data_IF_766839607401
#
_entry.id   IF_766839607401
#
_cell.length_a   1.000
_cell.length_b   1.000
_cell.length_c   1.000
_cell.angle_alpha   90.00
_cell.angle_beta   90.00
_cell.angle_gamma   90.00
#
_symmetry.space_group_name_H-M   'P 1'
#
loop_
_entity.id
_entity.type
_entity.pdbx_description
1 polymer ?
#
# COMPACT_ATOMS: atom_id res chain seq x y z
N UNK A 1 13.54 1.56 2.05
CA UNK A 1 13.55 0.92 1.02
C UNK A 1 11.93 0.34 0.18
N UNK A 2 12.15 0.63 -0.99
CA UNK A 2 11.13 0.79 -1.93
C UNK A 2 11.26 -0.23 -2.77
N UNK A 3 10.04 -1.14 -2.96
CA UNK A 3 10.12 -2.14 -4.30
C UNK A 3 9.29 -2.41 -4.93
N UNK A 4 9.07 -2.90 -5.67
CA UNK A 4 7.77 -3.09 -6.41
C UNK A 4 7.35 -4.17 -7.72
N UNK A 5 6.29 -4.13 -8.26
CA UNK A 5 6.03 -5.47 -8.98
C UNK A 5 6.28 -5.07 -10.64
N UNK A 6 7.27 -5.69 -11.38
CA UNK A 6 7.85 -5.83 -12.92
C UNK A 6 7.32 -4.70 -13.70
N UNK A 7 5.29 -4.78 -13.18
CA UNK A 7 4.39 -4.11 -14.27
C UNK A 7 4.20 -2.71 -13.43
N UNK A 8 4.47 -2.89 -12.06
CA UNK A 8 3.99 -1.58 -11.83
C UNK A 8 3.86 -0.17 -12.36
N UNK A 9 5.04 0.36 -13.15
CA UNK A 9 5.00 1.60 -13.94
C UNK A 9 4.16 0.96 -15.20
N UNK A 10 3.87 -0.01 -15.62
CA UNK A 10 2.97 -0.01 -17.02
C UNK A 10 1.63 -0.11 -17.14
N UNK A 11 1.01 -0.13 -15.32
CA UNK A 11 -0.23 -0.10 -15.28
C UNK A 11 -0.97 1.30 -15.29
N UNK A 12 -1.98 1.46 -16.15
CA UNK A 12 -2.80 2.99 -16.26
C UNK A 12 -2.82 3.42 -15.02
N UNK A 13 -2.39 4.92 -14.89
CA UNK A 13 -2.98 6.21 -14.16
C UNK A 13 -4.34 5.75 -13.68
N UNK A 14 -5.07 5.74 -14.01
CA UNK A 14 -6.87 5.12 -13.89
C UNK A 14 -6.67 4.03 -12.75
N UNK A 15 -5.70 3.18 -12.90
CA UNK A 15 -5.72 1.93 -12.15
C UNK A 15 -6.65 2.04 -10.79
N UNK A 16 -7.43 1.37 -10.04
CA UNK A 16 -8.05 1.00 -8.91
C UNK A 16 -7.21 0.58 -7.88
N UNK A 17 -7.38 1.60 -6.73
CA UNK A 17 -5.89 1.53 -5.86
C UNK A 17 -6.60 0.89 -4.25
N UNK A 18 -5.24 0.64 -3.93
CA UNK A 18 -5.85 0.13 -2.35
C UNK A 18 -4.06 -0.18 -1.72
N UNK A 19 -4.13 0.90 -0.52
CA UNK A 19 -2.93 0.92 0.30
C UNK A 19 -2.94 0.71 1.76
N UNK A 20 -2.30 -0.07 2.47
CA UNK A 20 -2.25 -0.78 3.64
C UNK A 20 -1.24 -0.67 4.34
N UNK A 21 -1.35 -0.34 6.19
CA UNK A 21 0.11 0.02 6.28
C UNK A 21 -0.01 -0.82 7.74
N UNK A 22 1.16 -1.43 7.95
CA UNK A 22 1.16 -1.49 9.49
C UNK A 22 1.68 -0.81 10.46
N UNK A 23 1.87 -1.01 11.84
CA UNK A 23 2.50 0.46 12.49
C UNK A 23 3.89 0.33 12.90
N UNK A 24 4.53 -0.65 12.64
CA UNK A 24 5.61 -1.28 12.39
C UNK A 24 6.32 -1.27 11.47
N UNK A 25 7.47 -1.48 10.92
CA UNK A 25 8.29 -1.58 10.08
C UNK A 25 8.61 -3.66 9.50
N UNK A 26 7.82 -3.76 8.40
CA UNK A 26 8.10 -5.30 7.97
C UNK A 26 9.72 -5.67 8.41
N UNK A 27 9.41 -7.01 9.06
CA UNK A 27 10.88 -7.64 9.10
C UNK A 27 11.74 -7.51 7.71
N UNK A 28 13.22 -7.36 7.82
CA UNK A 28 13.92 -7.53 6.71
C UNK A 28 13.94 -9.23 6.27
N UNK A 29 13.87 -10.52 6.98
CA UNK A 29 13.84 -11.51 7.14
C UNK A 29 12.55 -12.04 6.27
N UNK A 30 12.00 -11.27 5.93
CA UNK A 30 10.51 -11.49 5.49
C UNK A 30 10.33 -11.24 4.00
N UNK A 31 11.07 -10.54 3.47
CA UNK A 31 11.44 -9.51 2.80
C UNK A 31 11.10 -10.67 1.20
N UNK A 32 11.63 -11.82 0.72
CA UNK A 32 11.50 -12.50 -0.36
C UNK A 32 10.15 -12.92 -0.20
N UNK A 33 9.25 -13.88 1.32
CA UNK A 33 8.28 -14.14 1.19
C UNK A 33 7.07 -13.09 1.04
N UNK A 34 7.25 -11.65 1.31
CA UNK A 34 6.42 -10.85 1.24
C UNK A 34 6.39 -10.43 -0.33
N UNK A 35 6.96 -10.24 -1.16
CA UNK A 35 7.61 -10.30 -3.11
C UNK A 35 6.80 -11.04 -3.17
N UNK A 36 6.97 -12.41 -2.89
CA UNK A 36 6.77 -13.82 -3.53
C UNK A 36 5.27 -13.87 -3.48
N UNK A 37 4.81 -13.44 -2.47
CA UNK A 37 3.18 -13.68 -2.18
C UNK A 37 2.55 -12.64 -2.70
N UNK A 38 2.87 -11.06 -2.29
CA UNK A 38 2.40 -10.03 -3.31
C UNK A 38 2.21 -10.61 -5.02
N UNK A 39 3.33 -11.19 -5.25
CA UNK A 39 3.40 -11.62 -6.88
C UNK A 39 2.34 -12.37 -7.28
N UNK A 40 2.22 -13.06 -6.32
CA UNK A 40 1.42 -14.37 -6.57
C UNK A 40 -0.38 -13.94 -6.43
N UNK A 41 -0.58 -12.64 -5.25
CA UNK A 41 -2.02 -11.97 -4.94
C UNK A 41 -2.17 -11.37 -6.70
N UNK A 42 -1.50 -10.91 -7.16
CA UNK A 42 -1.11 -9.75 -8.14
C UNK A 42 -1.70 -10.78 -9.65
N UNK A 43 -0.73 -11.90 -9.84
CA UNK A 43 -0.54 -12.97 -10.54
C UNK A 43 -2.06 -13.42 -11.05
N UNK A 44 -2.77 -14.28 -9.61
CA UNK A 44 -4.01 -15.29 -9.97
C UNK A 44 -4.99 -14.10 -9.76
N UNK A 45 -5.37 -12.75 -9.73
CA UNK A 45 -6.51 -12.21 -9.56
C UNK A 45 -7.43 -12.41 -10.93
N UNK A 46 -8.63 -12.57 -11.13
CA UNK A 46 -9.09 -12.93 -11.80
C UNK A 46 -10.97 -12.12 -11.43
N UNK A 47 -11.53 -12.03 -11.87
CA UNK A 47 -13.21 -11.74 -11.85
C UNK A 47 -14.04 -12.31 -13.04
N UNK A 48 -14.97 -12.94 -12.35
CA UNK A 48 -15.85 -13.96 -13.43
C UNK A 48 -14.90 -15.02 -14.49
N UNK A 49 -13.85 -14.94 -14.05
CA UNK A 49 -12.80 -16.08 -15.19
C UNK A 49 -12.06 -15.29 -16.06
N UNK A 50 -11.89 -13.55 -15.81
CA UNK A 50 -11.06 -12.80 -16.73
C UNK A 50 -10.50 -12.67 -15.85
N UNK A 51 -8.96 -12.26 -16.12
CA UNK A 51 -7.52 -11.90 -15.66
C UNK A 51 -7.90 -10.96 -15.46
N UNK A 52 -7.11 -9.88 -14.24
CA UNK A 52 -7.12 -8.66 -14.15
C UNK A 52 -5.48 -8.39 -13.61
N UNK A 53 -5.35 -7.39 -14.86
CA UNK A 53 -3.75 -7.01 -14.51
C UNK A 53 -3.61 -6.13 -13.40
N UNK A 54 -2.77 -6.73 -12.23
CA UNK A 54 -2.52 -6.13 -11.19
C UNK A 54 -1.12 -5.86 -10.78
N UNK A 55 -0.96 -5.16 -9.88
CA UNK A 55 0.87 -5.02 -9.49
C UNK A 55 0.89 -4.20 -7.83
N UNK A 56 1.92 -4.35 -7.48
CA UNK A 56 1.94 -4.01 -6.18
C UNK A 56 2.94 -3.30 -5.99
N UNK A 57 3.84 -2.08 -4.64
CA UNK A 57 4.64 -1.66 -4.52
C UNK A 57 4.55 -1.45 -2.47
N UNK A 58 5.47 -1.61 -2.43
CA UNK A 58 6.10 -1.64 -1.17
C UNK A 58 6.80 -0.59 -0.50
N UNK A 59 6.03 -0.01 -0.02
CA UNK A 59 7.04 1.46 0.94
C UNK A 59 7.75 1.75 2.24
N UNK A 60 8.70 1.95 1.58
CA UNK A 60 10.08 1.90 3.13
C UNK A 60 9.30 1.07 4.06
N UNK A 61 9.15 -0.55 3.61
CA UNK A 61 8.70 -2.00 4.68
C UNK A 61 7.76 -1.51 5.51
N UNK A 62 6.70 -0.22 5.12
CA UNK A 62 5.56 -0.42 6.41
C UNK A 62 4.23 0.42 5.33
N UNK A 63 4.10 0.26 4.35
CA UNK A 63 2.91 0.01 3.54
C UNK A 63 2.87 -0.58 2.06
N UNK A 64 1.66 -1.15 1.87
CA UNK A 64 1.67 -1.77 0.51
C UNK A 64 0.65 -1.60 -0.17
N UNK A 65 1.13 -1.15 -1.20
CA UNK A 65 -0.38 -0.44 -2.36
C UNK A 65 -0.25 -1.70 -3.45
N UNK A 66 -1.60 -2.01 -3.69
CA UNK A 66 -1.89 -2.49 -4.89
C UNK A 66 -2.70 -1.60 -5.77
N UNK A 67 -2.80 -2.09 -7.06
CA UNK A 67 -2.81 -1.15 -8.29
C UNK A 67 -4.19 -2.32 -9.43
N UNK A 68 -5.05 -2.27 -9.63
CA UNK A 68 -5.34 -3.78 -10.52
C UNK A 68 -5.96 -2.39 -11.61
N UNK A 69 -5.53 -2.54 -13.44
CA UNK A 69 -6.29 -2.22 -13.94
C UNK A 69 -7.72 -3.02 -14.10
N UNK A 70 -8.55 -1.84 -14.33
CA UNK A 70 -9.75 -2.27 -14.68
C UNK A 70 -10.38 -2.37 -15.81
N UNK A 71 -9.39 -2.21 -16.96
CA UNK A 71 -9.96 -1.42 -18.41
C UNK A 71 -10.61 -2.70 -19.17
N UNK A 72 -10.02 -3.99 -19.10
CA UNK A 72 -10.59 -5.08 -19.69
C UNK A 72 -11.78 -6.03 -18.55
N UNK A 73 -11.37 -5.93 -17.60
CA UNK A 73 -12.31 -6.54 -16.44
C UNK A 73 -12.48 -6.07 -15.05
N UNK A 74 -13.74 -5.63 -14.63
CA UNK A 74 -13.92 -5.33 -13.40
C UNK A 74 -13.69 -5.64 -12.21
N UNK A 75 -13.14 -5.82 -11.07
CA UNK A 75 -12.95 -6.15 -9.81
C UNK A 75 -14.17 -6.78 -9.51
N UNK A 76 -14.80 -7.80 -8.72
CA UNK A 76 -15.99 -7.85 -8.24
C UNK A 76 -15.76 -8.08 -6.97
N UNK A 77 -17.12 -8.10 -6.60
CA UNK A 77 -16.57 -7.89 -4.70
C UNK A 77 -15.88 -8.84 -4.25
N UNK A 78 -16.67 -10.23 -5.00
CA UNK A 78 -16.20 -11.55 -4.52
C UNK A 78 -14.49 -11.79 -4.75
N UNK A 79 -14.24 -11.08 -5.79
CA UNK A 79 -12.48 -11.03 -6.47
C UNK A 79 -11.99 -10.41 -5.68
N UNK A 80 -12.24 -8.97 -5.05
CA UNK A 80 -11.27 -7.95 -3.86
C UNK A 80 -11.77 -9.00 -2.54
N UNK A 81 -12.57 -9.43 -1.93
CA UNK A 81 -12.79 -10.37 -0.75
C UNK A 81 -11.90 -11.34 -1.09
N UNK A 82 -11.18 -12.22 -2.01
CA UNK A 82 -10.51 -13.48 -2.01
C UNK A 82 -9.40 -12.33 -2.22
N UNK A 83 -8.72 -11.26 -2.43
CA UNK A 83 -7.40 -10.76 -2.70
C UNK A 83 -7.55 -10.56 -1.10
N UNK A 84 -8.45 -9.81 -0.08
CA UNK A 84 -8.39 -9.60 0.88
C UNK A 84 -8.02 -10.70 1.87
N UNK A 85 -8.61 -11.73 1.75
CA UNK A 85 -8.21 -13.04 2.31
C UNK A 85 -6.52 -13.54 2.07
N UNK A 86 -6.36 -13.31 1.12
CA UNK A 86 -4.76 -13.65 1.22
C UNK A 86 -4.10 -12.25 2.20
N UNK A 87 -4.21 -11.07 1.76
CA UNK A 87 -3.55 -10.42 2.52
C UNK A 87 -3.81 -10.09 3.99
N UNK A 88 -5.06 -11.15 4.55
CA UNK A 88 -4.95 -11.18 5.91
C UNK A 88 -3.42 -12.50 6.36
N UNK A 89 -3.44 -13.32 5.25
CA UNK A 89 -2.30 -14.84 5.50
C UNK A 89 -1.35 -14.24 5.47
N UNK A 90 -1.09 -12.97 4.53
CA UNK A 90 0.26 -12.13 4.30
C UNK A 90 0.66 -11.64 6.02
N UNK A 91 -0.69 -11.18 6.06
CA UNK A 91 -0.20 -10.31 7.62
C UNK A 91 0.19 -11.27 8.77
N UNK A 92 -0.68 -12.67 9.12
CA UNK A 92 -0.43 -13.89 10.07
C UNK A 92 1.11 -14.07 9.75
N UNK A 93 1.59 -14.25 8.28
CA UNK A 93 3.01 -14.93 8.11
C UNK A 93 3.82 -13.67 8.75
N UNK A 94 3.69 -12.34 8.29
CA UNK A 94 4.43 -11.12 8.75
C UNK A 94 4.57 -10.96 10.47
N UNK A 95 3.74 -11.51 11.00
CA UNK A 95 3.25 -11.04 12.37
C UNK A 95 2.93 -9.89 12.75
N UNK A 96 2.27 -9.31 12.14
CA UNK A 96 2.41 -7.70 11.97
C UNK A 96 0.82 -7.55 11.41
N UNK A 97 0.12 -6.60 11.94
CA UNK A 97 -1.09 -6.64 11.08
C UNK A 97 -1.00 -5.26 10.19
N UNK A 98 -0.90 -5.45 9.20
CA UNK A 98 -1.22 -4.54 8.06
C UNK A 98 -2.24 -3.83 7.64
N UNK A 99 -3.35 -3.88 8.29
CA UNK A 99 -4.75 -3.27 8.27
C UNK A 99 -5.29 -2.39 9.40
N UNK A 100 -3.70 -1.59 10.17
CA UNK A 100 -3.73 -0.93 10.81
C UNK A 100 -4.19 0.59 10.22
N UNK A 101 -5.08 1.58 10.85
CA UNK A 101 -5.33 2.40 10.35
C UNK A 101 -5.55 3.68 11.39
N UNK A 102 -4.87 3.36 12.57
CA UNK A 102 -4.50 4.34 13.33
C UNK A 102 -3.10 5.29 13.84
N UNK A 103 -2.00 4.44 12.95
CA UNK A 103 -0.69 5.15 12.60
C UNK A 103 -0.51 5.70 11.63
N UNK A 104 0.53 6.69 11.29
CA UNK A 104 0.76 7.16 10.58
C UNK A 104 2.43 7.41 10.46
N UNK A 105 3.11 7.16 8.96
CA UNK A 105 4.53 7.18 9.58
C UNK A 105 4.97 8.56 9.01
N UNK A 106 5.53 9.13 9.30
CA UNK A 106 5.91 10.38 9.68
C UNK A 106 7.38 10.53 9.38
N UNK A 107 8.32 11.56 8.72
CA UNK A 107 9.52 11.83 9.41
C UNK A 107 9.93 13.69 8.52
N UNK A 108 10.52 14.13 9.44
CA UNK A 108 10.94 15.66 9.29
C UNK A 108 11.27 16.05 8.20
N UNK A 109 12.15 15.49 7.44
CA UNK A 109 12.45 15.70 5.97
C UNK A 109 13.20 14.25 5.25
N UNK A 110 13.57 13.95 4.19
CA UNK A 110 14.52 12.93 3.00
C UNK A 110 15.22 12.29 3.72
N UNK A 111 16.26 13.10 4.79
CA UNK A 111 17.24 12.70 5.76
C UNK A 111 16.99 11.92 6.44
N UNK A 112 16.05 12.03 7.36
CA UNK A 112 15.46 11.71 8.85
C UNK A 112 15.12 10.23 8.20
N UNK A 113 15.18 9.71 10.05
CA UNK A 113 14.65 8.77 9.90
C UNK A 113 12.79 8.37 9.97
N UNK A 114 12.48 7.16 9.54
CA UNK A 114 11.22 7.09 9.56
C UNK A 114 10.44 6.98 11.00
N UNK A 115 8.92 7.27 11.30
CA UNK A 115 8.98 7.19 12.71
C UNK A 115 7.29 6.73 13.01
N UNK A 116 6.91 5.80 13.62
CA UNK A 116 5.17 5.81 13.54
C UNK A 116 4.40 6.17 14.97
N UNK A 117 3.54 7.53 14.67
CA UNK A 117 3.05 7.93 15.50
C UNK A 117 1.18 7.84 15.18
N UNK A 118 0.47 7.85 16.29
CA UNK A 118 -0.90 7.94 16.29
C UNK A 118 -1.08 8.98 15.32
N UNK A 119 -2.76 8.42 14.57
CA UNK A 119 -3.04 9.62 13.79
C UNK A 119 -3.57 10.77 14.28
N UNK A 120 -4.02 10.67 15.60
CA UNK A 120 -4.62 11.59 16.16
C UNK A 120 -3.21 12.66 16.78
N UNK A 121 -2.07 12.32 16.53
CA UNK A 121 -0.68 12.77 17.02
C UNK A 121 -0.60 13.83 15.45
N UNK A 122 -0.28 12.86 14.45
CA UNK A 122 0.27 12.64 13.17
C UNK A 122 -0.99 14.45 12.87
N UNK A 123 -2.11 14.09 13.25
CA UNK A 123 -3.20 15.45 12.35
C UNK A 123 -2.63 16.95 13.49
N UNK A 124 -1.73 16.74 14.35
CA UNK A 124 -1.67 18.03 14.70
C UNK A 124 -0.15 18.50 14.41
N UNK A 125 0.63 17.97 13.62
CA UNK A 125 1.77 18.51 12.96
C UNK A 125 1.31 19.36 11.57
N UNK A 126 2.46 20.78 11.49
CA UNK A 126 2.17 21.10 10.64
C UNK A 126 3.24 21.42 9.74
N UNK A 127 4.31 20.42 9.52
CA UNK A 127 5.65 19.86 8.67
C UNK A 127 6.48 18.72 8.59
N UNK A 128 6.82 18.56 7.64
CA UNK A 128 7.33 16.93 7.68
C UNK A 128 6.68 16.16 6.46
N UNK A 129 6.94 15.12 6.23
CA UNK A 129 6.98 14.34 5.06
C UNK A 129 5.93 13.16 6.05
N UNK A 130 5.23 12.21 5.39
CA UNK A 130 4.24 11.04 5.85
C UNK A 130 4.30 9.98 4.51
N UNK A 131 3.74 8.78 4.89
CA UNK A 131 3.78 7.65 4.01
C UNK A 131 2.26 7.81 4.00
N UNK A 132 1.81 8.28 2.87
CA UNK A 132 0.65 8.20 2.21
C UNK A 132 -0.37 6.86 1.91
N UNK A 133 -1.60 6.97 2.45
CA UNK A 133 -1.72 5.51 2.30
C UNK A 133 -3.24 5.85 1.32
N UNK A 134 -3.93 7.43 1.24
CA UNK A 134 -5.11 7.94 0.75
C UNK A 134 -5.06 8.13 -1.03
N UNK A 135 -5.73 7.68 -1.60
CA UNK A 135 -5.84 8.18 -2.97
C UNK A 135 -6.80 7.12 -3.55
N UNK A 136 -7.74 7.19 -4.64
CA UNK A 136 -9.06 6.47 -4.99
C UNK A 136 -8.31 6.04 -6.39
N UNK A 137 -6.76 6.47 -6.99
CA UNK A 137 -6.54 6.09 -8.62
C UNK A 137 -4.99 6.33 -8.56
N UNK A 138 -4.50 5.10 -9.22
CA UNK A 138 -2.92 5.01 -9.17
C UNK A 138 -2.12 6.32 -9.59
N UNK A 139 -2.75 7.21 -9.92
CA UNK A 139 -2.42 8.46 -10.88
C UNK A 139 -2.29 9.43 -9.82
N UNK A 140 -3.26 9.59 -8.64
CA UNK A 140 -3.57 10.51 -7.64
C UNK A 140 -2.03 9.87 -6.37
N UNK A 141 -2.00 8.99 -6.79
CA UNK A 141 -1.12 8.44 -5.37
C UNK A 141 0.58 8.62 -5.29
N UNK A 142 0.43 9.69 -3.90
CA UNK A 142 2.13 10.51 -3.93
C UNK A 142 2.14 9.48 -2.52
N UNK A 143 3.13 8.40 -2.51
CA UNK A 143 3.69 7.95 -1.38
C UNK A 143 4.46 8.48 -0.43
N UNK A 144 4.72 9.53 -0.53
CA UNK A 144 5.15 10.46 0.75
C UNK A 144 4.99 11.93 0.06
N UNK A 145 4.57 12.06 0.92
CA UNK A 145 3.70 13.26 0.67
C UNK A 145 4.12 14.43 1.73
N UNK A 146 3.94 15.73 1.44
CA UNK A 146 4.17 16.88 2.52
C UNK A 146 3.04 16.58 3.64
N UNK A 147 2.85 16.86 4.51
CA UNK A 147 2.08 16.87 5.67
C UNK A 147 1.84 18.48 5.16
N UNK A 148 1.74 19.46 5.43
CA UNK A 148 1.17 20.51 5.04
C UNK A 148 0.67 20.86 3.80
N UNK A 149 -0.47 21.22 3.85
CA UNK A 149 -1.58 21.05 2.11
C UNK A 149 -2.27 19.58 2.52
N UNK A 150 -1.78 18.57 3.20
CA UNK A 150 -2.28 17.23 2.87
C UNK A 150 -3.98 16.88 3.44
N UNK A 151 -4.33 15.79 3.36
CA UNK A 151 -5.30 15.66 4.30
C UNK A 151 -5.27 15.68 5.57
N UNK A 152 -3.74 15.37 5.92
CA UNK A 152 -3.21 14.98 7.49
C UNK A 152 -4.08 16.65 8.07
N UNK A 153 -3.15 17.98 7.40
CA UNK A 153 -3.10 19.07 7.62
C UNK A 153 -3.49 20.22 6.40
N UNK A 154 -4.58 19.99 6.34
CA UNK A 154 -4.92 20.86 4.85
C UNK A 154 -5.04 22.16 4.90
#
# INVERSE_FOLDING_TARGET
MTFESKNWNSLPEESRFWCFSARYPFDDSKHDFLKNALNELCWTWKAHGQPIKAGFRVIEKRAIAICADESSAIASGCSIDSRMGLLKKISLELEIDIFDRFHIHVRENSSSKWSSISLKVAKTMESGEFINTVANKKGDWNPISKIKGSWLCP
#
